data_IF_435099906745
#
_entry.id   IF_435099906745
#
_cell.length_a   1.000
_cell.length_b   1.000
_cell.length_c   1.000
_cell.angle_alpha   90.00
_cell.angle_beta   90.00
_cell.angle_gamma   90.00
#
_symmetry.space_group_name_H-M   'P 1'
#
loop_
_entity.id
_entity.type
_entity.pdbx_description
1 polymer ?
#
# COMPACT_ATOMS: atom_id res chain seq x y z
N UNK A 1 -17.82 -4.16 -27.40
CA UNK A 1 -17.96 -4.84 -26.66
C UNK A 1 -18.48 -4.19 -24.95
N UNK A 2 -19.29 -4.46 -24.41
CA UNK A 2 -19.69 -3.32 -23.41
C UNK A 2 -18.77 -3.22 -22.23
N UNK A 3 -18.81 -1.85 -21.95
CA UNK A 3 -17.73 -1.52 -21.13
C UNK A 3 -17.51 -2.28 -19.96
N UNK A 4 -18.69 -2.70 -18.90
CA UNK A 4 -18.79 -3.22 -18.01
C UNK A 4 -18.50 -4.53 -17.86
N UNK A 5 -17.49 -5.65 -18.66
CA UNK A 5 -17.59 -6.87 -18.74
C UNK A 5 -16.08 -7.05 -18.00
N UNK A 6 -15.57 -5.95 -17.28
CA UNK A 6 -14.28 -6.25 -16.82
C UNK A 6 -14.06 -6.75 -15.32
N UNK A 7 -14.09 -7.89 -14.81
CA UNK A 7 -13.41 -8.67 -13.40
C UNK A 7 -12.99 -7.84 -12.37
N UNK A 8 -13.67 -6.89 -11.76
CA UNK A 8 -13.10 -6.00 -10.19
C UNK A 8 -12.87 -6.49 -9.67
N UNK A 9 -12.29 -7.88 -9.45
CA UNK A 9 -12.20 -8.77 -7.81
C UNK A 9 -11.78 -9.76 -8.60
N UNK A 10 -10.08 -10.37 -8.18
CA UNK A 10 -9.38 -11.23 -7.95
C UNK A 10 -8.70 -11.74 -7.15
N UNK A 11 -8.74 -12.86 -6.82
CA UNK A 11 -8.27 -13.60 -5.45
C UNK A 11 -7.20 -14.23 -6.09
N UNK A 12 -5.48 -13.68 -5.14
CA UNK A 12 -4.59 -14.69 -6.02
C UNK A 12 -3.93 -15.24 -4.41
N UNK A 13 -3.01 -16.01 -4.98
CA UNK A 13 -2.46 -16.74 -3.44
C UNK A 13 -0.76 -16.42 -3.00
N UNK A 14 -0.61 -15.41 -3.86
CA UNK A 14 1.02 -14.69 -3.46
C UNK A 14 0.36 -13.26 -2.86
N UNK A 15 1.13 -12.95 -1.94
CA UNK A 15 1.31 -11.38 -1.85
C UNK A 15 2.04 -10.67 -2.72
N UNK A 16 3.20 -10.43 -3.48
CA UNK A 16 3.32 -9.90 -4.28
C UNK A 16 3.05 -9.98 -5.88
N UNK A 17 1.87 -10.87 -6.20
CA UNK A 17 0.87 -11.36 -7.02
C UNK A 17 0.09 -10.08 -6.75
N UNK A 18 -0.73 -10.29 -5.60
CA UNK A 18 -1.55 -9.30 -5.58
C UNK A 18 -1.27 -7.55 -5.79
N UNK A 19 0.07 -7.71 -5.49
CA UNK A 19 0.65 -5.79 -4.89
C UNK A 19 1.21 -5.60 -6.92
N UNK A 20 1.03 -6.38 -7.48
CA UNK A 20 2.07 -5.73 -8.40
C UNK A 20 1.28 -5.24 -9.53
N UNK A 21 1.56 -4.22 -9.78
CA UNK A 21 0.66 -3.10 -10.58
C UNK A 21 -0.54 -2.11 -10.20
N UNK A 22 -0.04 -2.45 -8.89
CA UNK A 22 -1.06 -2.14 -7.55
C UNK A 22 -0.80 -0.50 -7.46
N UNK A 23 -1.64 0.21 -7.27
CA UNK A 23 -1.55 2.13 -7.05
C UNK A 23 -1.36 2.23 -5.01
N UNK A 24 -1.95 0.86 -4.54
CA UNK A 24 -2.21 1.18 -3.42
C UNK A 24 -2.46 -0.11 -2.67
N UNK A 25 -2.02 -0.81 -1.26
CA UNK A 25 -2.58 -1.64 -0.80
C UNK A 25 -3.17 -1.56 0.90
N UNK A 26 -3.82 -1.96 1.30
CA UNK A 26 -4.59 -2.15 2.14
C UNK A 26 -4.28 -3.69 2.85
N UNK A 27 -4.10 -3.35 4.12
CA UNK A 27 -4.08 -4.20 5.33
C UNK A 27 -5.21 -4.53 6.25
N UNK A 28 -5.87 -5.57 5.88
CA UNK A 28 -7.31 -5.37 6.90
C UNK A 28 -7.05 -6.51 7.62
N UNK A 29 -6.25 -7.46 8.00
CA UNK A 29 -5.94 -8.21 8.91
C UNK A 29 -4.59 -8.05 9.36
N UNK A 30 -4.11 -8.66 10.88
CA UNK A 30 -3.20 -8.74 11.12
C UNK A 30 -2.37 -10.14 11.14
N UNK A 31 -1.97 -10.64 10.02
CA UNK A 31 -1.27 -11.92 9.64
C UNK A 31 0.11 -11.58 9.62
N UNK A 32 0.70 -12.22 11.14
CA UNK A 32 2.15 -11.89 11.17
C UNK A 32 3.26 -11.95 9.44
N UNK A 33 2.92 -13.19 8.47
CA UNK A 33 3.58 -13.04 7.10
C UNK A 33 3.59 -11.77 6.33
N UNK A 34 2.68 -10.81 6.98
CA UNK A 34 2.71 -9.39 6.22
C UNK A 34 3.96 -8.28 6.74
N UNK A 35 4.34 -8.82 8.47
CA UNK A 35 5.65 -8.01 8.94
C UNK A 35 6.91 -8.47 8.10
N UNK A 36 6.87 -9.75 7.40
CA UNK A 36 8.11 -10.25 6.65
C UNK A 36 8.39 -10.28 5.54
N UNK A 37 7.62 -9.67 4.64
CA UNK A 37 7.45 -9.43 3.25
C UNK A 37 8.12 -8.73 2.65
N UNK A 38 9.00 -8.91 1.67
CA UNK A 38 9.93 -7.71 1.07
C UNK A 38 9.36 -6.60 0.82
N UNK A 39 9.27 -5.56 1.43
CA UNK A 39 8.33 -4.30 0.88
C UNK A 39 9.29 -3.25 0.05
N UNK A 40 10.41 -3.82 -0.25
CA UNK A 40 11.68 -3.08 -1.52
C UNK A 40 10.75 -3.73 -2.63
N UNK A 41 10.80 -5.35 -2.94
CA UNK A 41 10.36 -5.82 -4.03
C UNK A 41 8.83 -5.14 -4.27
N UNK A 42 8.01 -5.30 -3.14
CA UNK A 42 6.54 -5.35 -3.76
C UNK A 42 6.44 -3.72 -4.12
N UNK A 43 7.37 -2.91 -3.45
CA UNK A 43 7.30 -1.19 -3.95
C UNK A 43 7.95 -1.04 -5.31
N UNK A 44 9.10 -1.99 -5.82
CA UNK A 44 9.22 -1.82 -6.73
C UNK A 44 8.48 -2.32 -8.24
N UNK A 45 7.60 -3.18 -7.53
CA UNK A 45 6.26 -4.15 -8.75
C UNK A 45 5.29 -3.10 -8.73
N UNK A 46 5.22 -2.16 -7.71
CA UNK A 46 3.91 -1.61 -7.64
C UNK A 46 3.83 0.23 -8.39
N UNK A 47 2.53 0.71 -8.60
CA UNK A 47 2.76 2.05 -9.39
C UNK A 47 3.48 3.35 -8.91
N UNK A 48 3.87 4.35 -9.42
CA UNK A 48 4.03 5.39 -8.72
C UNK A 48 3.07 6.72 -8.75
N UNK A 49 2.39 7.34 -7.46
CA UNK A 49 2.97 6.90 -6.04
C UNK A 49 2.21 5.39 -5.95
N UNK A 50 3.16 4.64 -4.89
CA UNK A 50 2.77 3.97 -4.38
C UNK A 50 2.51 3.65 -2.43
N UNK A 51 1.04 3.56 -2.62
CA UNK A 51 0.16 4.24 -0.78
C UNK A 51 0.15 3.11 0.05
N UNK A 52 0.21 2.36 1.03
CA UNK A 52 -0.01 1.41 1.99
C UNK A 52 -0.79 2.44 2.73
N UNK A 53 -1.81 1.63 3.16
CA UNK A 53 -3.15 1.85 4.07
C UNK A 53 -2.73 0.61 5.48
N UNK A 54 -2.91 1.21 5.82
CA UNK A 54 -2.37 -0.01 7.35
C UNK A 54 -3.51 0.47 8.60
N UNK A 55 -4.73 -0.61 7.97
CA UNK A 55 -5.80 -0.56 9.35
C UNK A 55 -5.36 -1.44 10.30
N UNK A 56 -3.71 -2.20 10.53
CA UNK A 56 -4.20 -2.91 11.59
C UNK A 56 -2.44 -2.45 12.41
N UNK A 57 -2.04 -1.68 12.08
CA UNK A 57 -0.71 -1.64 12.82
C UNK A 57 0.72 -2.59 12.44
N UNK A 58 0.21 -3.47 11.36
CA UNK A 58 1.26 -5.22 11.31
C UNK A 58 2.69 -4.49 10.84
N UNK A 59 2.87 -3.59 9.71
CA UNK A 59 4.10 -2.82 9.06
C UNK A 59 4.27 -1.49 10.22
N UNK A 60 6.03 -1.48 9.70
CA UNK A 60 6.92 -0.65 10.14
C UNK A 60 6.82 0.92 9.05
N UNK A 61 5.91 1.63 9.82
CA UNK A 61 5.57 3.06 8.86
C UNK A 61 6.35 3.57 8.16
N UNK A 62 7.73 3.51 8.93
CA UNK A 62 8.97 4.47 8.73
C UNK A 62 10.06 3.56 8.02
N UNK A 63 10.06 2.71 8.42
CA UNK A 63 10.67 1.62 7.02
C UNK A 63 9.99 1.44 5.74
N UNK A 64 8.90 1.54 5.31
CA UNK A 64 8.40 1.48 4.21
C UNK A 64 8.53 3.49 3.54
N UNK A 65 8.26 4.27 4.53
CA UNK A 65 8.32 5.81 4.28
C UNK A 65 9.96 5.80 3.43
N UNK A 66 10.62 5.18 4.18
CA UNK A 66 11.96 5.33 3.53
C UNK A 66 12.35 4.25 2.38
N UNK A 67 11.30 3.31 2.06
CA UNK A 67 11.29 2.78 0.79
C UNK A 67 10.67 4.03 -0.71
N UNK A 68 10.02 4.53 0.05
CA UNK A 68 9.50 5.69 -0.53
C UNK A 68 7.90 5.28 -0.58
N UNK A 69 7.38 4.75 0.08
CA UNK A 69 5.87 4.31 0.03
C UNK A 69 5.68 5.71 0.87
N UNK A 70 3.86 5.88 0.28
CA UNK A 70 3.13 7.02 1.24
C UNK A 70 2.53 6.10 2.39
N UNK A 71 2.39 6.35 3.45
CA UNK A 71 2.12 5.28 4.19
C UNK A 71 1.13 6.02 5.19
N UNK A 72 -0.24 5.21 5.14
CA UNK A 72 -1.29 5.71 6.32
C UNK A 72 -1.46 4.71 7.09
N UNK A 73 -1.11 5.29 8.47
CA UNK A 73 -1.68 3.99 9.17
C UNK A 73 -2.33 4.58 11.07
N UNK A 74 -2.99 4.13 11.31
CA UNK A 74 -4.12 4.27 12.49
C UNK A 74 -2.95 4.42 13.65
N UNK A 75 -3.27 5.70 13.96
CA UNK A 75 -2.92 6.57 15.18
C UNK A 75 -1.25 6.10 14.95
N UNK A 76 -0.71 6.56 13.74
CA UNK A 76 0.68 6.93 13.32
C UNK A 76 0.39 8.54 12.79
N UNK A 77 1.79 9.42 12.66
CA UNK A 77 1.88 10.95 12.26
C UNK A 77 2.03 10.66 10.68
N UNK A 78 0.73 11.19 10.06
CA UNK A 78 1.67 11.29 8.59
C UNK A 78 2.81 12.07 8.33
N UNK A 79 3.21 12.04 6.85
CA UNK A 79 4.54 12.11 6.47
C UNK A 79 4.60 13.59 6.53
N UNK A 80 5.92 14.45 6.84
CA UNK A 80 5.95 15.80 6.86
C UNK A 80 5.29 17.08 5.80
N UNK A 81 5.70 16.45 4.89
CA UNK A 81 5.18 16.64 3.22
C UNK A 81 3.53 16.57 3.19
N UNK A 82 3.07 15.76 3.88
CA UNK A 82 1.43 15.59 3.24
C UNK A 82 1.07 16.47 4.33
N UNK A 83 1.52 16.90 5.52
CA UNK A 83 1.09 18.40 5.95
C UNK A 83 1.13 19.51 5.41
N UNK A 84 1.97 20.03 5.03
CA UNK A 84 2.53 21.04 3.98
C UNK A 84 1.97 20.95 2.47
N UNK A 85 1.31 20.00 1.91
CA UNK A 85 0.28 19.56 0.40
C UNK A 85 -0.66 20.83 0.79
N UNK A 86 -1.10 21.62 0.10
CA UNK A 86 -1.77 22.62 -0.22
C UNK A 86 -2.80 21.74 -0.31
N UNK A 87 -4.15 21.82 0.17
CA UNK A 87 -5.40 20.59 0.61
C UNK A 87 -5.68 21.12 -1.06
N UNK A 88 -5.72 20.37 -2.00
CA UNK A 88 -5.47 20.39 -3.56
C UNK A 88 -7.13 21.37 -3.50
N UNK A 89 -7.06 22.56 -4.05
CA UNK A 89 -8.14 23.74 -4.41
C UNK A 89 -8.93 23.12 -5.16
#
# INVERSE_FOLDING_TARGET
>A
MSPTSVKQVACVWDAYEATKGAHGICILTEWDEFKLLDYKRIFDGMEKPAFVFDGRNVVDAEKLRKIGFIVYAIGKPLDAWLKDMPAVA
#
